data_IF_836597588903
#
_entry.id   IF_836597588903
#
_cell.length_a   1.000
_cell.length_b   1.000
_cell.length_c   1.000
_cell.angle_alpha   90.00
_cell.angle_beta   90.00
_cell.angle_gamma   90.00
#
_symmetry.space_group_name_H-M   'P 1'
#
loop_
_entity.id
_entity.type
_entity.pdbx_description
1 polymer ?
#
# COMPACT_ATOMS: atom_id res chain seq x y z
N UNK A 1 -39.24 2.16 -65.24
CA UNK A 1 -39.55 2.89 -65.45
C UNK A 1 -39.79 3.12 -64.19
N UNK A 2 -38.46 3.84 -63.15
CA UNK A 2 -38.24 4.68 -62.95
C UNK A 2 -38.95 5.50 -61.79
N UNK A 3 -38.43 5.76 -60.45
CA UNK A 3 -38.55 6.62 -59.70
C UNK A 3 -37.79 6.61 -58.52
N UNK A 4 -36.08 6.56 -58.80
CA UNK A 4 -34.88 6.56 -57.53
C UNK A 4 -35.26 7.76 -56.66
N UNK A 5 -35.88 7.56 -55.30
CA UNK A 5 -35.74 8.87 -54.43
C UNK A 5 -34.86 8.70 -53.57
N UNK A 6 -33.50 9.42 -53.77
CA UNK A 6 -31.99 9.19 -52.87
C UNK A 6 -32.86 10.47 -51.78
N UNK A 7 -32.90 10.17 -50.58
CA UNK A 7 -32.55 10.72 -49.54
C UNK A 7 -31.08 10.67 -48.96
N UNK A 8 -29.89 11.87 -49.43
CA UNK A 8 -28.76 12.29 -48.83
C UNK A 8 -29.14 12.75 -47.16
N UNK A 9 -28.70 11.44 -46.38
CA UNK A 9 -28.13 12.11 -45.08
C UNK A 9 -26.80 11.87 -44.96
N UNK A 10 -26.99 13.42 -44.95
CA UNK A 10 -25.16 13.84 -44.62
C UNK A 10 -25.35 13.78 -42.89
N UNK A 11 -23.61 13.21 -42.67
CA UNK A 11 -22.83 13.21 -41.15
C UNK A 11 -23.49 13.36 -40.05
N UNK A 12 -23.19 12.65 -39.16
CA UNK A 12 -22.38 12.56 -38.06
C UNK A 12 -21.72 11.42 -37.95
N UNK A 13 -20.06 11.21 -38.72
CA UNK A 13 -18.60 10.11 -37.92
C UNK A 13 -19.09 10.63 -36.46
N UNK A 14 -19.32 10.37 -35.26
CA UNK A 14 -18.35 10.24 -33.86
C UNK A 14 -18.04 9.14 -33.54
N UNK A 15 -16.95 8.43 -33.58
CA UNK A 15 -16.29 7.14 -33.18
C UNK A 15 -16.31 7.39 -31.66
N UNK A 16 -17.07 6.07 -30.96
CA UNK A 16 -17.48 6.05 -29.74
C UNK A 16 -15.88 5.00 -29.66
N UNK A 17 -15.09 5.82 -29.27
CA UNK A 17 -13.82 5.53 -28.84
C UNK A 17 -14.35 5.49 -27.07
N UNK A 18 -15.39 4.80 -26.84
CA UNK A 18 -14.50 4.12 -25.31
C UNK A 18 -13.42 4.23 -25.18
N UNK A 19 -12.89 4.68 -24.65
CA UNK A 19 -11.69 5.53 -24.20
C UNK A 19 -11.72 4.03 -22.91
N UNK A 20 -10.89 3.07 -23.26
CA UNK A 20 -11.00 1.84 -22.28
C UNK A 20 -10.37 3.19 -20.59
N UNK A 21 -11.04 2.76 -19.59
CA UNK A 21 -10.72 3.33 -18.64
C UNK A 21 -9.81 3.06 -17.69
N UNK A 22 -8.23 3.94 -17.94
CA UNK A 22 -7.38 3.92 -17.13
C UNK A 22 -7.50 3.34 -15.31
N UNK A 23 -7.28 2.07 -15.25
CA UNK A 23 -6.75 2.12 -13.53
C UNK A 23 -5.14 2.27 -13.91
N UNK A 24 -5.62 3.35 -12.17
CA UNK A 24 -4.24 3.23 -12.03
C UNK A 24 -3.91 3.27 -10.48
N UNK A 25 -2.86 2.94 -9.71
CA UNK A 25 -2.45 2.76 -8.43
C UNK A 25 -1.26 4.42 -8.27
N UNK A 26 -2.00 5.02 -7.38
CA UNK A 26 -1.23 6.69 -6.56
C UNK A 26 -1.42 6.13 -5.42
N UNK A 27 0.18 6.74 -4.89
CA UNK A 27 -0.06 6.81 -3.69
C UNK A 27 1.65 8.22 -3.00
N UNK A 28 1.83 7.81 -2.14
CA UNK A 28 2.91 8.02 -1.21
C UNK A 28 3.94 6.96 -0.35
N UNK A 29 5.16 7.25 -0.85
CA UNK A 29 6.19 6.27 0.00
C UNK A 29 7.11 6.91 0.93
N UNK A 30 6.89 7.06 2.05
CA UNK A 30 7.24 7.41 3.30
C UNK A 30 7.81 6.78 4.05
N UNK A 31 8.62 7.27 4.91
CA UNK A 31 9.16 6.99 6.50
C UNK A 31 8.77 7.72 7.81
N UNK A 32 7.67 8.68 7.40
CA UNK A 32 7.83 10.19 8.35
C UNK A 32 8.71 11.10 7.02
N UNK A 33 8.88 10.80 6.71
CA UNK A 33 10.15 11.73 5.19
C UNK A 33 9.46 11.44 4.31
N UNK A 34 9.22 11.70 3.27
CA UNK A 34 8.90 11.40 1.52
C UNK A 34 10.22 10.42 0.97
N UNK A 35 10.13 9.40 0.73
CA UNK A 35 10.86 8.67 0.32
C UNK A 35 11.10 9.25 -1.51
N UNK A 36 12.11 10.12 -1.59
CA UNK A 36 12.69 10.62 -3.08
C UNK A 36 13.40 9.47 -3.80
N UNK A 37 13.27 9.33 -5.18
CA UNK A 37 13.83 8.76 -5.91
C UNK A 37 14.00 7.29 -5.76
N UNK A 38 12.68 6.46 -4.71
CA UNK A 38 12.44 5.11 -4.80
C UNK A 38 12.41 4.21 -5.62
N UNK A 39 12.27 3.09 -5.86
CA UNK A 39 11.65 2.32 -6.93
C UNK A 39 10.69 1.72 -6.69
N UNK A 40 9.59 1.77 -7.11
CA UNK A 40 7.98 1.04 -6.73
C UNK A 40 7.95 -0.10 -7.52
N UNK A 41 7.95 -1.16 -7.14
CA UNK A 41 7.65 -2.64 -7.92
C UNK A 41 6.13 -3.11 -7.40
N UNK A 42 5.11 -3.70 -8.31
CA UNK A 42 4.16 -4.51 -7.85
C UNK A 42 4.30 -5.95 -8.59
N UNK A 43 3.76 -6.55 -7.24
CA UNK A 43 3.79 -8.19 -8.11
C UNK A 43 2.55 -8.09 -7.87
N UNK A 44 1.42 -8.71 -8.95
CA UNK A 44 -0.22 -8.90 -8.99
C UNK A 44 -0.38 -9.95 -8.80
N UNK A 45 -1.46 -10.78 -8.75
CA UNK A 45 -2.24 -12.04 -9.13
C UNK A 45 -1.70 -12.43 -10.57
N UNK A 46 -1.93 -11.42 -11.81
CA UNK A 46 -1.83 -11.63 -13.51
C UNK A 46 -0.35 -11.52 -12.88
N UNK A 47 0.54 -11.56 -12.36
CA UNK A 47 2.38 -11.31 -12.58
C UNK A 47 2.64 -9.97 -11.70
N UNK A 48 3.75 -9.65 -12.28
CA UNK A 48 4.10 -8.15 -11.92
C UNK A 48 4.36 -7.11 -13.38
N UNK A 49 4.30 -5.85 -12.37
CA UNK A 49 3.76 -4.60 -13.46
C UNK A 49 5.04 -3.91 -13.54
N UNK A 50 5.10 -3.23 -14.63
CA UNK A 50 6.57 -2.13 -14.80
C UNK A 50 6.14 -1.32 -13.54
N UNK A 51 7.99 -1.10 -13.09
CA UNK A 51 8.28 -0.24 -12.07
C UNK A 51 7.93 1.66 -12.21
N UNK A 52 8.10 1.88 -10.98
CA UNK A 52 7.85 3.68 -11.03
C UNK A 52 8.67 3.55 -10.35
N UNK A 53 9.14 4.96 -10.72
CA UNK A 53 9.97 5.84 -9.21
C UNK A 53 9.28 7.00 -8.81
N UNK A 54 9.53 7.03 -7.37
CA UNK A 54 8.81 8.12 -6.61
C UNK A 54 9.67 9.32 -6.46
N UNK A 55 8.57 10.57 -6.49
CA UNK A 55 9.13 11.56 -6.89
C UNK A 55 9.63 12.23 -5.63
N UNK A 56 10.35 13.91 -5.80
CA UNK A 56 10.57 14.24 -4.25
C UNK A 56 9.93 14.31 -3.27
N UNK A 57 8.16 14.62 -3.17
CA UNK A 57 7.50 14.79 -2.27
C UNK A 57 7.19 12.62 -1.79
N UNK A 58 7.78 11.90 -2.83
CA UNK A 58 7.54 10.78 -2.14
C UNK A 58 6.68 10.14 -2.94
N UNK A 59 5.55 11.05 -3.91
CA UNK A 59 4.27 10.14 -4.93
C UNK A 59 5.24 9.48 -5.96
N UNK A 60 3.95 8.69 -6.58
CA UNK A 60 4.30 7.75 -7.25
C UNK A 60 2.87 7.28 -8.31
N UNK A 61 3.08 6.95 -9.24
CA UNK A 61 2.00 6.17 -9.86
C UNK A 61 2.14 5.32 -10.77
N UNK A 62 1.23 3.90 -11.10
CA UNK A 62 1.57 3.47 -11.87
C UNK A 62 0.33 2.72 -12.48
N UNK A 63 0.32 2.32 -14.02
CA UNK A 63 -0.83 1.50 -14.26
C UNK A 63 -0.77 0.23 -14.23
N UNK A 64 -2.39 0.10 -13.94
CA UNK A 64 -3.16 -1.14 -13.59
C UNK A 64 -3.96 -1.62 -14.09
N UNK A 65 -4.10 -1.03 -15.37
CA UNK A 65 -5.10 -1.75 -16.07
C UNK A 65 -5.52 -2.80 -17.03
N UNK A 66 -4.25 -3.69 -16.95
CA UNK A 66 -4.26 -4.67 -17.53
C UNK A 66 -4.01 -6.04 -16.36
N UNK A 67 -3.77 -5.18 -15.08
CA UNK A 67 -3.32 -6.53 -14.03
C UNK A 67 -4.87 -6.66 -13.56
N UNK A 68 -4.52 -8.43 -12.87
CA UNK A 68 -5.58 -8.65 -11.87
C UNK A 68 -4.76 -8.48 -10.14
N UNK A 69 -5.52 -7.50 -9.84
CA UNK A 69 -5.46 -7.59 -7.90
C UNK A 69 -5.94 -8.25 -7.59
N UNK A 70 -5.59 -9.11 -5.95
CA UNK A 70 -4.58 -8.15 -5.54
C UNK A 70 -3.07 -8.31 -5.45
N UNK A 71 -2.48 -7.18 -5.77
CA UNK A 71 -0.93 -6.84 -5.75
C UNK A 71 0.00 -7.00 -4.28
N UNK A 72 1.24 -7.14 -4.21
CA UNK A 72 2.24 -6.79 -2.98
C UNK A 72 3.32 -5.39 -3.98
N UNK A 73 2.96 -4.31 -3.15
CA UNK A 73 3.97 -3.66 -3.60
C UNK A 73 5.09 -3.51 -2.59
N UNK A 74 6.41 -2.82 -3.26
CA UNK A 74 7.62 -2.93 -2.41
C UNK A 74 8.25 -1.77 -3.27
N UNK A 75 8.46 -0.73 -2.26
CA UNK A 75 9.65 0.20 -2.69
C UNK A 75 10.79 0.05 -2.20
N UNK A 76 11.98 0.42 -3.16
CA UNK A 76 13.46 0.21 -2.63
C UNK A 76 14.37 1.31 -2.45
N UNK A 77 14.91 2.02 -1.57
CA UNK A 77 15.06 3.68 -1.51
C UNK A 77 16.63 3.01 -0.39
N UNK A 78 16.75 4.28 -0.47
CA UNK A 78 18.17 4.73 0.45
C UNK A 78 18.18 5.31 1.64
N UNK A 79 18.02 5.10 2.71
CA UNK A 79 17.99 5.99 3.71
C UNK A 79 18.76 7.20 4.05
N UNK A 80 18.69 7.91 5.26
CA UNK A 80 19.32 8.97 5.63
C UNK A 80 21.23 8.62 5.52
N UNK A 81 21.40 7.60 6.07
CA UNK A 81 22.86 7.11 6.09
C UNK A 81 22.98 5.80 4.67
N UNK A 82 22.42 6.15 4.03
CA UNK A 82 23.09 5.55 2.37
C UNK A 82 22.11 4.14 2.76
N UNK A 83 21.90 3.94 3.86
CA UNK A 83 22.04 1.81 3.29
C UNK A 83 20.50 1.64 2.71
N UNK A 84 20.50 0.64 1.82
CA UNK A 84 19.49 0.03 1.08
C UNK A 84 17.94 -0.30 2.18
N UNK A 85 17.16 0.08 2.19
CA UNK A 85 15.86 -0.69 2.84
C UNK A 85 14.61 -0.96 1.80
N UNK A 86 14.02 -1.23 1.79
CA UNK A 86 12.65 -1.75 1.64
C UNK A 86 11.46 -1.49 2.13
N UNK A 87 10.31 -1.41 2.01
CA UNK A 87 8.90 -0.91 2.69
C UNK A 87 7.70 -1.45 1.87
N UNK A 88 7.04 -2.62 1.83
CA UNK A 88 6.10 -3.35 1.53
C UNK A 88 4.24 -2.92 1.93
N UNK A 89 3.50 -2.95 0.79
CA UNK A 89 2.19 -2.57 0.81
C UNK A 89 1.30 -3.24 0.15
N UNK A 90 0.19 -3.62 0.52
CA UNK A 90 -1.16 -4.52 -0.18
C UNK A 90 -2.25 -3.81 -1.00
N UNK A 91 -2.19 -4.09 -2.24
CA UNK A 91 -3.37 -3.51 -3.15
C UNK A 91 -4.15 -4.11 -3.76
N UNK A 92 -5.60 -3.75 -2.95
CA UNK A 92 -7.00 -4.99 -3.15
C UNK A 92 -7.58 -4.67 -4.34
N UNK A 93 -7.55 -2.73 -4.67
CA UNK A 93 -8.61 -1.93 -5.89
C UNK A 93 -7.13 -1.14 -6.01
N UNK A 94 -7.87 -0.44 -7.55
CA UNK A 94 -7.01 0.67 -8.27
C UNK A 94 -7.16 2.09 -7.40
N UNK A 95 -6.48 3.11 -7.19
CA UNK A 95 -6.79 4.14 -6.52
C UNK A 95 -5.73 4.38 -5.15
N UNK A 96 -5.83 4.76 -4.17
CA UNK A 96 -4.81 5.23 -3.39
C UNK A 96 -4.10 3.93 -2.97
N UNK A 97 -2.87 4.19 -3.03
CA UNK A 97 -2.14 2.82 -2.15
C UNK A 97 -0.51 3.62 -1.64
N UNK A 98 -0.66 3.21 -0.44
CA UNK A 98 0.64 3.96 -0.31
C UNK A 98 1.71 3.28 0.38
N UNK A 99 3.27 3.47 0.61
CA UNK A 99 3.78 2.47 1.43
C UNK A 99 4.71 3.17 2.42
N UNK A 100 4.32 2.58 3.46
CA UNK A 100 4.91 3.08 4.49
C UNK A 100 5.23 1.71 5.74
N UNK A 101 5.99 2.30 7.08
CA UNK A 101 5.80 1.97 7.65
C UNK A 101 4.81 0.97 8.28
N UNK A 102 3.82 1.94 8.29
CA UNK A 102 2.29 1.22 8.44
C UNK A 102 1.99 -0.07 7.90
N UNK A 103 2.19 0.38 6.58
CA UNK A 103 1.61 -0.63 5.52
C UNK A 103 2.60 -1.95 5.66
N UNK A 104 4.07 -1.55 6.27
CA UNK A 104 4.95 -2.51 6.10
C UNK A 104 4.60 -3.73 6.83
N UNK A 105 3.88 -3.34 8.37
CA UNK A 105 3.99 -4.04 9.45
C UNK A 105 2.20 -4.44 8.73
N UNK A 106 1.18 -3.60 8.62
CA UNK A 106 0.45 -4.50 8.22
C UNK A 106 0.65 -5.51 7.31
N UNK A 107 1.42 -5.80 6.18
CA UNK A 107 1.70 -6.98 5.26
C UNK A 107 2.39 -8.40 6.28
N UNK A 108 2.88 -7.50 6.86
CA UNK A 108 3.70 -8.75 8.04
C UNK A 108 3.11 -9.51 8.63
N UNK A 109 2.08 -9.00 8.93
CA UNK A 109 0.50 -9.07 9.97
C UNK A 109 -0.15 -9.93 8.76
N UNK A 110 -0.35 -9.27 7.95
CA UNK A 110 -1.45 -10.51 6.96
C UNK A 110 -0.71 -11.87 6.54
N UNK A 111 0.55 -11.85 6.06
CA UNK A 111 1.50 -12.95 5.40
C UNK A 111 2.16 -13.63 7.53
N UNK A 112 2.07 -13.55 8.42
CA UNK A 112 2.47 -13.82 9.53
C UNK A 112 3.93 -14.23 8.97
N UNK A 113 4.74 -13.11 8.76
CA UNK A 113 5.77 -13.19 8.10
C UNK A 113 6.70 -11.49 8.02
N UNK A 114 7.81 -11.55 7.41
CA UNK A 114 8.29 -10.11 6.80
C UNK A 114 7.56 -9.63 5.70
N UNK A 115 7.44 -8.18 5.63
CA UNK A 115 7.05 -7.62 4.15
C UNK A 115 7.81 -8.26 3.08
N UNK A 116 9.14 -8.27 3.20
CA UNK A 116 10.17 -8.67 2.11
C UNK A 116 9.79 -9.92 1.89
N UNK A 117 9.83 -11.22 2.54
CA UNK A 117 9.43 -12.35 2.98
C UNK A 117 7.98 -12.80 2.04
N UNK A 118 7.07 -12.04 2.43
CA UNK A 118 5.01 -11.66 1.54
C UNK A 118 5.52 -11.50 0.07
N UNK A 119 6.62 -10.38 -0.41
CA UNK A 119 7.07 -9.82 -1.82
C UNK A 119 7.32 -10.97 -2.44
N UNK A 120 8.27 -11.50 -1.77
CA UNK A 120 9.50 -12.79 -2.90
C UNK A 120 8.44 -14.05 -2.26
N UNK A 121 8.13 -14.39 -2.02
CA UNK A 121 7.10 -15.75 -1.85
C UNK A 121 5.62 -15.53 -2.57
N UNK A 122 5.26 -14.26 -3.00
CA UNK A 122 4.19 -13.75 -3.69
C UNK A 122 3.89 -14.77 -4.69
N UNK A 123 2.38 -15.14 -4.48
CA UNK A 123 1.90 -16.01 -5.76
C UNK A 123 0.19 -15.90 -6.18
N UNK A 124 -0.34 -15.98 -7.61
CA UNK A 124 -1.37 -15.62 -7.51
C UNK A 124 -2.22 -16.67 -6.64
N UNK A 125 -2.01 -17.63 -5.95
CA UNK A 125 -2.83 -18.13 -4.98
C UNK A 125 -2.61 -17.46 -3.67
N UNK A 126 -1.72 -16.77 -3.24
CA UNK A 126 -1.61 -16.12 -1.74
C UNK A 126 -2.33 -14.43 -2.05
N UNK A 127 -1.79 -13.91 -3.49
CA UNK A 127 -2.58 -12.84 -3.41
C UNK A 127 -4.13 -13.02 -4.01
N UNK A 128 -4.82 -13.80 -4.17
CA UNK A 128 -6.33 -14.45 -3.71
C UNK A 128 -7.25 -14.88 -2.86
N UNK A 129 -5.65 -15.05 -1.86
CA UNK A 129 -6.16 -15.47 -0.55
C UNK A 129 -6.28 -14.02 0.63
N UNK A 130 -5.78 -12.91 -0.12
CA UNK A 130 -5.51 -11.40 0.28
C UNK A 130 -7.59 -10.81 -0.38
N UNK A 131 -7.78 -10.31 1.28
CA UNK A 131 -9.49 -9.84 1.28
C UNK A 131 -9.04 -8.01 2.05
N UNK A 132 -10.29 -7.41 1.46
CA UNK A 132 -10.70 -6.49 2.36
C UNK A 132 -10.54 -6.43 3.92
N UNK A 133 -11.57 -7.90 4.03
CA UNK A 133 -11.69 -7.77 5.26
C UNK A 133 -10.57 -8.33 6.25
N UNK A 134 -9.30 -8.99 5.57
CA UNK A 134 -7.79 -9.48 6.07
C UNK A 134 -7.11 -7.99 6.24
N UNK A 135 -7.43 -7.14 5.28
CA UNK A 135 -6.15 -5.95 5.18
C UNK A 135 -6.97 -5.42 6.13
N UNK A 136 -7.93 -4.95 6.77
CA UNK A 136 -8.67 -4.32 7.95
C UNK A 136 -8.25 -4.83 9.07
N UNK A 137 -8.38 -6.18 9.67
CA UNK A 137 -8.25 -6.72 10.31
C UNK A 137 -6.35 -6.57 11.04
N UNK A 138 -5.70 -6.24 9.75
CA UNK A 138 -4.44 -6.46 9.97
C UNK A 138 -4.17 -4.75 10.08
N UNK A 139 -4.86 -4.11 9.67
CA UNK A 139 -4.74 -2.16 9.95
C UNK A 139 -5.20 -2.33 11.77
N UNK A 140 -6.05 -3.13 12.02
CA UNK A 140 -6.81 -3.37 13.35
C UNK A 140 -5.39 -3.36 14.40
N UNK A 141 -4.94 -4.82 14.01
CA UNK A 141 -3.89 -5.14 14.63
C UNK A 141 -2.34 -4.32 14.70
N UNK A 142 -2.15 -3.44 14.04
CA UNK A 142 -1.25 -2.70 13.57
C UNK A 142 -1.33 -1.22 14.67
N UNK A 143 -2.24 -0.60 14.47
CA UNK A 143 -3.35 0.20 15.35
C UNK A 143 -3.20 -0.09 16.96
N UNK A 144 -3.38 -1.66 16.89
CA UNK A 144 -3.34 -1.75 18.44
C UNK A 144 -1.73 -1.60 19.08
N UNK A 145 -1.04 -2.58 18.24
CA UNK A 145 0.12 -2.72 18.51
C UNK A 145 1.18 -1.40 18.74
N UNK A 146 0.56 -0.44 17.87
CA UNK A 146 1.34 1.07 18.21
C UNK A 146 0.83 1.73 18.92
N UNK A 147 -0.62 1.37 20.13
CA UNK A 147 -0.46 1.86 21.25
C UNK A 147 0.06 0.83 22.35
N UNK A 148 0.98 -0.36 22.21
CA UNK A 148 1.60 -0.93 22.85
C UNK A 148 3.03 -0.29 22.87
N UNK A 149 3.16 0.44 22.08
CA UNK A 149 4.33 1.19 22.01
C UNK A 149 4.37 2.92 22.60
N UNK A 150 3.51 2.76 23.04
CA UNK A 150 2.95 4.31 23.12
C UNK A 150 2.76 5.48 22.85
N UNK A 151 2.47 5.19 20.40
CA UNK A 151 2.73 5.80 19.96
C UNK A 151 0.86 6.45 20.13
N UNK A 152 1.01 7.56 19.63
CA UNK A 152 -0.93 8.58 19.38
C UNK A 152 -1.20 8.17 18.41
N UNK A 153 -2.38 7.28 18.54
CA UNK A 153 -3.02 7.31 16.90
C UNK A 153 -4.34 7.47 16.98
N UNK A 154 -5.10 8.43 17.74
CA UNK A 154 -5.85 9.43 17.86
C UNK A 154 -5.54 10.03 15.28
N UNK A 155 -4.88 10.66 14.95
CA UNK A 155 -5.31 10.56 13.46
C UNK A 155 -4.51 8.83 13.02
N UNK A 156 -4.72 8.13 13.49
CA UNK A 156 -4.10 6.64 12.54
C UNK A 156 -5.61 6.49 11.60
N UNK A 157 -4.77 6.12 10.43
CA UNK A 157 -6.51 6.20 9.36
C UNK A 157 -7.40 4.85 9.81
N UNK A 158 -8.61 4.71 9.11
CA UNK A 158 -8.96 3.27 9.21
C UNK A 158 -8.75 2.59 8.11
N UNK A 159 -8.15 3.13 6.64
CA UNK A 159 -7.17 2.32 5.80
C UNK A 159 -5.76 3.23 5.82
N UNK A 160 -4.56 2.40 6.44
CA UNK A 160 -3.58 3.28 6.11
C UNK A 160 -2.73 2.93 4.91
N UNK A 161 -3.61 1.42 4.11
CA UNK A 161 -3.06 1.70 2.72
C UNK A 161 -4.04 2.78 1.69
N UNK A 162 -5.08 2.83 1.46
CA UNK A 162 -5.72 3.93 0.62
C UNK A 162 -5.54 5.13 1.50
N UNK A 163 -5.44 6.00 2.73
CA UNK A 163 -5.44 6.85 2.72
C UNK A 163 -4.79 7.69 2.00
N UNK A 164 -5.13 9.64 1.79
CA UNK A 164 -4.33 10.16 1.30
C UNK A 164 -3.84 10.60 2.75
N UNK A 165 -2.32 11.12 2.15
CA UNK A 165 -1.87 12.35 3.25
C UNK A 165 -0.85 13.06 2.81
N UNK A 166 0.14 13.62 3.36
CA UNK A 166 0.97 14.65 2.85
C UNK A 166 2.29 14.09 3.78
N UNK A 167 3.27 13.80 3.34
CA UNK A 167 4.82 13.09 4.01
C UNK A 167 5.41 14.39 3.97
N UNK A 168 6.35 14.61 5.21
CA UNK A 168 7.24 15.71 5.51
C UNK A 168 8.08 15.72 4.63
N UNK A 169 8.27 16.56 3.32
CA UNK A 169 9.32 17.20 2.62
C UNK A 169 9.84 18.41 2.50
N UNK A 170 11.00 18.54 2.79
CA UNK A 170 12.27 19.45 3.33
C UNK A 170 11.58 20.84 4.14
N UNK A 171 11.26 21.45 3.67
CA UNK A 171 10.40 22.67 4.74
C UNK A 171 8.85 22.70 4.89
N UNK A 172 8.24 21.45 4.37
CA UNK A 172 6.75 21.04 3.53
C UNK A 172 6.55 20.32 4.86
N UNK A 173 6.02 20.75 6.08
CA UNK A 173 5.67 19.98 7.20
C UNK A 173 4.67 18.44 6.75
N UNK A 174 4.69 17.33 6.99
CA UNK A 174 3.66 16.83 7.10
C UNK A 174 2.48 16.66 7.94
N UNK A 175 0.97 15.97 7.54
CA UNK A 175 -0.12 16.18 7.92
C UNK A 175 -0.25 15.17 9.10
N UNK A 176 -1.87 14.93 9.66
CA UNK A 176 -1.79 14.14 10.79
C UNK A 176 -1.56 13.20 10.67
N UNK A 177 -1.65 12.31 9.80
CA UNK A 177 -1.04 10.95 9.32
C UNK A 177 0.25 10.98 9.54
N UNK A 178 1.01 11.42 8.70
CA UNK A 178 2.67 12.01 8.99
C UNK A 178 3.07 11.74 10.04
N UNK A 179 2.14 12.46 10.96
CA UNK A 179 2.27 12.59 12.46
C UNK A 179 2.42 11.21 13.09
N UNK A 180 1.70 10.39 12.74
CA UNK A 180 1.74 8.92 13.10
C UNK A 180 3.05 8.45 12.46
N UNK A 181 3.68 8.38 11.53
CA UNK A 181 4.59 7.65 11.40
C UNK A 181 5.90 8.37 11.59
N UNK A 182 6.40 9.89 12.61
CA UNK A 182 6.99 10.40 12.45
C UNK A 182 6.66 9.48 14.08
N UNK A 183 5.50 9.63 14.77
CA UNK A 183 5.45 9.40 16.47
C UNK A 183 6.30 8.05 16.22
N UNK A 184 5.92 6.83 15.59
CA UNK A 184 6.05 5.65 15.40
C UNK A 184 7.80 5.46 14.92
N UNK A 185 8.49 6.01 14.49
CA UNK A 185 9.82 6.17 13.96
C UNK A 185 10.49 6.44 15.27
N UNK A 186 9.81 7.81 16.02
CA UNK A 186 11.00 8.13 17.24
C UNK A 186 10.33 6.68 18.63
N UNK A 187 8.97 6.14 18.72
CA UNK A 187 9.04 5.09 19.71
C UNK A 187 9.56 3.54 19.11
N UNK A 188 10.04 3.52 17.85
CA UNK A 188 10.77 2.51 17.30
C UNK A 188 12.24 2.61 18.36
N UNK A 189 12.75 3.74 18.01
CA UNK A 189 14.18 4.43 18.90
C UNK A 189 15.43 3.29 17.96
N UNK A 190 15.80 2.82 18.78
CA UNK A 190 16.86 1.45 18.63
C UNK A 190 16.40 0.31 17.75
N UNK A 191 14.82 0.00 17.85
CA UNK A 191 14.56 -1.46 17.76
C UNK A 191 14.10 -0.76 16.43
N UNK A 192 14.57 -2.10 15.32
CA UNK A 192 14.39 -2.11 13.98
C UNK A 192 12.64 -2.30 13.63
N UNK A 193 12.49 -2.12 12.59
CA UNK A 193 11.17 -2.14 11.94
C UNK A 193 10.97 -3.35 11.40
N UNK A 194 12.24 -4.07 11.70
CA UNK A 194 11.91 -5.93 11.55
C UNK A 194 11.12 -6.54 12.89
N UNK A 195 12.22 -5.67 14.00
CA UNK A 195 12.04 -6.55 15.06
C UNK A 195 10.28 -6.34 15.69
N UNK A 196 9.63 -4.70 15.12
CA UNK A 196 8.18 -4.88 14.72
C UNK A 196 7.50 -5.74 14.07
N UNK A 197 7.98 -6.02 12.80
CA UNK A 197 6.97 -7.01 12.60
C UNK A 197 7.31 -8.50 13.40
N UNK A 198 8.55 -8.66 13.76
CA UNK A 198 8.41 -9.86 14.92
C UNK A 198 7.49 -9.93 15.57
N UNK A 199 7.08 -8.46 16.22
CA UNK A 199 6.28 -8.02 18.03
C UNK A 199 4.85 -8.41 17.29
N UNK A 200 4.60 -8.09 16.13
CA UNK A 200 3.34 -7.72 15.61
C UNK A 200 2.86 -9.02 15.26
N UNK A 201 3.59 -10.22 14.87
CA UNK A 201 3.07 -10.96 14.34
C UNK A 201 3.05 -12.28 15.87
N UNK A 202 3.32 -12.18 16.86
CA UNK A 202 3.46 -12.84 18.13
C UNK A 202 2.09 -12.08 18.87
N UNK A 203 1.54 -10.87 18.64
CA UNK A 203 0.42 -10.29 19.56
C UNK A 203 -0.96 -11.32 19.15
N UNK A 204 -0.40 -12.10 18.33
CA UNK A 204 -2.14 -12.89 18.26
C UNK A 204 -1.87 -14.55 19.20
N UNK A 205 -1.21 -14.38 20.31
CA UNK A 205 -1.50 -15.07 21.61
C UNK A 205 -2.36 -14.74 22.19
N UNK A 206 -3.47 -13.97 22.08
CA UNK A 206 -4.29 -13.22 23.68
C UNK A 206 -5.88 -13.67 23.00
N UNK A 207 -6.04 -15.22 23.10
CA UNK A 207 -7.51 -15.47 23.22
C UNK A 207 -7.50 -17.15 23.32
N UNK A 208 -7.02 -18.17 24.05
CA UNK A 208 -7.69 -18.78 24.45
C UNK A 208 -6.86 -19.81 25.42
N UNK A 209 -6.42 -19.41 26.73
CA UNK A 209 -6.18 -20.42 27.92
C UNK A 209 -7.36 -20.71 28.76
N UNK A 210 -8.12 -22.03 28.40
CA UNK A 210 -9.33 -22.55 28.78
C UNK A 210 -8.83 -22.35 30.38
N UNK A 211 -9.87 -22.42 31.70
CA UNK A 211 -9.79 -22.99 32.65
C UNK A 211 -9.70 -24.60 32.62
N UNK A 212 -8.96 -24.93 33.32
CA UNK A 212 -8.90 -26.75 33.48
C UNK A 212 -8.78 -26.58 34.67
N UNK A 213 -9.28 -26.67 35.41
CA UNK A 213 -9.57 -27.47 36.95
C UNK A 213 -9.13 -29.01 36.94
N UNK A 214 -8.22 -28.84 37.83
CA UNK A 214 -7.55 -30.16 38.53
C UNK A 214 -7.30 -30.25 39.98
#
# INVERSE_FOLDING_TARGET
MTALSATLLAACGGGDGTVAATATVSGVAATGAAIASGIVTLKCVSGTTSAATTGTDGSFTIDVTNVTLPCVARVEYKDAGGTMRQLHSVITAAGTANITPLTELLVSKLSNGTGASAFDTFTAATGRAITAAQVKSAADAVKAYLVTLGVDVANFPADPVGAKFVAKNGSTDGDAVDKVLDALKIKLGSKSLADAETDINKSSTGGSGSTSTG
#
